data_IF_040816102673
#
_entry.id   IF_040816102673
#
_cell.length_a   1.000
_cell.length_b   1.000
_cell.length_c   1.000
_cell.angle_alpha   90.00
_cell.angle_beta   90.00
_cell.angle_gamma   90.00
#
_symmetry.space_group_name_H-M   'P 1'
#
loop_
_entity.id
_entity.type
_entity.pdbx_description
1 polymer ?
#
# COMPACT_ATOMS: atom_id res chain seq x y z
N UNK A 1 -1.14 -9.52 10.10
CA UNK A 1 -0.32 -9.90 9.09
C UNK A 1 -0.79 -9.01 7.84
N UNK A 2 -0.11 -8.21 7.26
CA UNK A 2 -0.19 -7.31 6.01
C UNK A 2 -0.71 -8.62 4.80
N UNK A 3 -1.65 -8.43 3.91
CA UNK A 3 -1.82 -8.74 2.85
C UNK A 3 -2.07 -8.35 1.64
N UNK A 4 -1.71 -8.36 0.35
CA UNK A 4 -2.09 -7.93 -0.51
C UNK A 4 -3.15 -8.75 -1.30
N UNK A 5 -4.11 -8.27 -1.24
CA UNK A 5 -5.54 -8.82 -2.12
C UNK A 5 -6.24 -8.52 -3.67
N UNK A 6 -6.78 -9.08 -4.32
CA UNK A 6 -7.90 -8.79 -5.70
C UNK A 6 -8.29 -9.20 -5.62
N UNK A 7 -9.59 -7.80 -5.74
CA UNK A 7 -11.21 -8.43 -5.75
C UNK A 7 -11.48 -7.95 -7.13
N UNK A 8 -12.75 -8.71 -7.68
CA UNK A 8 -13.40 -9.27 -9.04
C UNK A 8 -14.56 -8.63 -8.72
N UNK A 9 -15.18 -7.71 -9.31
CA UNK A 9 -16.27 -7.24 -9.14
C UNK A 9 -17.17 -7.16 -10.70
N UNK A 10 -18.44 -7.58 -10.77
CA UNK A 10 -19.10 -7.95 -12.08
C UNK A 10 -19.93 -6.51 -12.17
N UNK A 11 -19.53 -5.69 -13.17
CA UNK A 11 -20.77 -4.74 -13.06
C UNK A 11 -21.97 -4.48 -13.97
N UNK A 12 -23.37 -4.26 -13.54
CA UNK A 12 -24.20 -4.13 -14.38
C UNK A 12 -24.37 -3.11 -16.00
N UNK A 13 -23.43 -1.98 -15.43
CA UNK A 13 -22.55 -0.81 -16.71
C UNK A 13 -21.82 -1.11 -16.83
N UNK A 14 -20.62 -0.34 -17.80
CA UNK A 14 -19.42 -0.18 -17.61
C UNK A 14 -19.61 1.18 -17.47
N UNK A 15 -18.72 2.18 -16.09
CA UNK A 15 -18.56 3.35 -16.22
C UNK A 15 -17.67 4.12 -17.39
N UNK A 16 -18.09 5.16 -17.65
CA UNK A 16 -17.55 6.57 -18.94
C UNK A 16 -15.87 6.39 -17.88
N UNK A 17 -16.22 6.77 -16.69
CA UNK A 17 -14.94 7.49 -16.11
C UNK A 17 -15.06 6.92 -14.25
N UNK A 18 -13.96 6.34 -13.92
CA UNK A 18 -13.72 5.87 -12.63
C UNK A 18 -12.46 6.47 -11.89
N UNK A 19 -12.98 7.28 -10.79
CA UNK A 19 -11.59 8.17 -10.02
C UNK A 19 -11.17 7.19 -8.96
N UNK A 20 -10.04 7.67 -8.37
CA UNK A 20 -9.83 6.90 -7.00
C UNK A 20 -10.63 7.12 -6.18
N UNK A 21 -11.11 8.54 -5.69
CA UNK A 21 -12.47 8.75 -4.71
C UNK A 21 -13.78 7.65 -4.77
N UNK A 22 -14.13 7.29 -6.31
CA UNK A 22 -15.27 6.16 -6.31
C UNK A 22 -14.70 4.62 -5.75
N UNK A 23 -13.70 4.64 -5.92
CA UNK A 23 -12.98 3.14 -5.47
C UNK A 23 -12.66 3.49 -4.18
N UNK A 24 -11.74 4.22 -3.23
CA UNK A 24 -11.67 4.61 -2.23
C UNK A 24 -13.39 4.44 -1.45
N UNK A 25 -14.30 5.01 -1.72
CA UNK A 25 -15.46 4.60 -1.57
C UNK A 25 -16.45 3.43 -1.40
N UNK A 26 -16.01 2.97 -2.52
CA UNK A 26 -16.13 1.43 -2.90
C UNK A 26 -15.03 0.33 -1.49
N UNK A 27 -14.18 0.79 -1.08
CA UNK A 27 -13.39 -0.22 -0.15
C UNK A 27 -14.30 0.08 1.01
N UNK A 28 -14.80 1.20 1.77
CA UNK A 28 -15.80 1.63 2.98
C UNK A 28 -16.94 0.68 3.04
N UNK A 29 -17.44 0.68 1.54
CA UNK A 29 -18.87 -0.23 1.27
C UNK A 29 -18.62 -1.75 1.24
N UNK A 30 -17.56 -2.31 1.50
CA UNK A 30 -17.00 -3.48 1.88
C UNK A 30 -16.89 -3.90 3.07
N UNK A 31 -17.16 -3.15 3.89
CA UNK A 31 -17.59 -3.74 5.13
C UNK A 31 -18.70 -3.36 6.33
N UNK A 32 -18.78 -3.69 7.59
CA UNK A 32 -19.98 -3.00 8.48
C UNK A 32 -20.18 -1.93 8.72
N UNK A 33 -21.12 -1.08 9.14
CA UNK A 33 -21.22 0.35 9.30
C UNK A 33 -19.84 0.34 10.30
N UNK A 34 -19.98 -0.17 11.61
CA UNK A 34 -18.82 -0.29 12.78
C UNK A 34 -17.69 0.01 12.26
N UNK A 35 -17.05 -0.86 11.24
CA UNK A 35 -15.57 -0.94 10.84
C UNK A 35 -15.42 -0.16 10.02
N UNK A 36 -16.42 0.21 8.80
CA UNK A 36 -16.33 1.57 8.21
C UNK A 36 -16.23 2.96 8.72
N UNK A 37 -16.69 2.96 9.49
CA UNK A 37 -16.48 4.22 10.11
C UNK A 37 -15.30 4.64 11.21
N UNK A 38 -14.95 3.07 12.11
CA UNK A 38 -13.67 3.01 13.10
C UNK A 38 -12.81 3.55 11.90
N UNK A 39 -12.39 2.88 10.72
CA UNK A 39 -11.41 3.14 9.56
C UNK A 39 -11.54 4.57 8.62
N UNK A 40 -12.52 4.96 9.11
CA UNK A 40 -12.91 6.41 8.30
C UNK A 40 -11.92 7.54 9.39
N UNK A 41 -12.57 7.17 10.57
CA UNK A 41 -11.51 8.03 11.81
C UNK A 41 -10.52 8.36 11.93
N UNK A 42 -9.72 7.43 11.69
CA UNK A 42 -8.39 6.79 11.93
C UNK A 42 -7.60 7.84 11.16
N UNK A 43 -6.40 8.34 11.67
CA UNK A 43 -5.63 9.42 11.25
C UNK A 43 -4.90 8.34 10.16
N UNK A 44 -4.18 7.37 10.44
CA UNK A 44 -3.19 6.22 9.53
C UNK A 44 -4.58 5.14 9.30
N UNK A 45 -4.74 5.18 8.09
CA UNK A 45 -5.60 4.05 8.00
C UNK A 45 -5.09 2.56 7.38
N UNK A 46 -5.37 1.41 7.71
CA UNK A 46 -4.94 0.70 7.90
C UNK A 46 -5.08 -0.42 6.63
N UNK A 47 -4.89 0.06 5.70
CA UNK A 47 -5.16 -0.40 3.89
C UNK A 47 -4.54 0.46 3.18
N UNK A 48 -4.20 0.23 2.17
CA UNK A 48 -3.72 1.20 0.73
C UNK A 48 -4.36 0.05 -0.50
N UNK A 49 -4.50 1.26 -1.43
CA UNK A 49 -5.57 0.53 -2.56
C UNK A 49 -4.06 0.51 -3.76
N UNK A 50 -3.78 -0.13 -4.59
CA UNK A 50 -2.51 -0.32 -5.50
C UNK A 50 -3.19 -0.63 -6.58
N UNK A 51 -4.20 -0.54 -6.96
CA UNK A 51 -4.57 -0.11 -8.17
C UNK A 51 -5.84 -0.63 -8.68
N UNK A 52 -6.11 -0.07 -9.65
CA UNK A 52 -7.72 -0.90 -10.40
C UNK A 52 -7.79 -0.59 -11.66
N UNK A 53 -8.60 -1.39 -12.25
CA UNK A 53 -9.18 -1.54 -13.55
C UNK A 53 -10.22 -1.97 -13.91
N UNK A 54 -10.70 -1.57 -15.38
CA UNK A 54 -12.44 -2.40 -15.71
C UNK A 54 -12.16 -2.73 -16.97
N UNK A 55 -12.43 -3.80 -17.04
CA UNK A 55 -12.60 -4.12 -18.46
C UNK A 55 -13.48 -5.39 -18.35
N UNK A 56 -14.07 -5.30 -19.65
CA UNK A 56 -15.09 -6.29 -20.36
C UNK A 56 -16.49 -6.76 -19.27
N UNK A 57 -16.93 -5.42 -18.39
CA UNK A 57 -17.95 -4.90 -17.14
C UNK A 57 -17.12 -5.82 -16.22
N UNK A 58 -15.96 -6.06 -15.84
CA UNK A 58 -15.23 -6.55 -14.60
C UNK A 58 -14.48 -5.09 -14.25
N UNK A 59 -14.71 -5.15 -12.62
CA UNK A 59 -13.73 -4.08 -11.98
C UNK A 59 -13.21 -4.74 -11.18
N UNK A 60 -11.78 -4.73 -11.65
CA UNK A 60 -10.14 -5.24 -10.57
C UNK A 60 -9.93 -4.44 -9.65
N UNK A 61 -9.56 -4.65 -8.69
CA UNK A 61 -9.44 -3.91 -7.44
C UNK A 61 -8.29 -4.05 -6.56
N UNK A 62 -7.04 -4.26 -6.56
CA UNK A 62 -5.78 -4.24 -6.17
C UNK A 62 -5.87 -3.36 -4.94
N UNK A 63 -5.81 -4.29 -3.32
CA UNK A 63 -5.51 -3.42 -2.16
C UNK A 63 -4.47 -4.20 -0.90
N UNK A 64 -4.15 -3.80 -0.10
CA UNK A 64 -3.55 -4.37 1.37
C UNK A 64 -3.78 -4.20 2.54
N UNK A 65 -4.05 -4.77 2.62
CA UNK A 65 -4.88 -4.59 4.49
C UNK A 65 -3.99 -4.81 5.53
N UNK A 66 -2.98 -3.65 6.35
CA UNK A 66 -2.43 -3.86 7.11
C UNK A 66 -2.75 -4.18 8.98
N UNK A 67 -3.99 -4.58 9.26
CA UNK A 67 -4.26 -5.29 10.25
C UNK A 67 -5.22 -6.55 10.28
N UNK A 68 -4.95 -7.13 11.30
CA UNK A 68 -5.18 -8.97 11.04
C UNK A 68 -6.76 -8.98 10.60
N UNK A 69 -7.62 -7.90 11.65
CA UNK A 69 -8.58 -8.26 11.44
C UNK A 69 -10.16 -7.52 10.50
N UNK A 70 -9.10 -7.48 9.94
CA UNK A 70 -9.34 -6.80 8.54
C UNK A 70 -10.16 -7.52 6.96
N UNK A 71 -8.65 -8.75 7.11
CA UNK A 71 -8.77 -9.73 5.89
C UNK A 71 -10.42 -10.81 6.24
N UNK A 72 -10.48 -11.56 7.43
CA UNK A 72 -11.56 -12.12 7.73
C UNK A 72 -13.06 -11.72 7.33
N UNK A 73 -12.92 -10.14 7.77
CA UNK A 73 -13.82 -9.33 7.80
C UNK A 73 -14.73 -8.90 6.18
N UNK A 74 -13.25 -8.59 5.34
CA UNK A 74 -13.20 -8.21 3.70
C UNK A 74 -13.62 -10.09 3.25
N UNK A 75 -13.35 -11.24 3.19
CA UNK A 75 -14.15 -11.88 2.73
C UNK A 75 -15.18 -12.09 3.41
N UNK A 76 -15.52 -12.35 4.48
CA UNK A 76 -17.14 -12.43 4.75
C UNK A 76 -18.12 -11.20 4.04
N UNK A 77 -17.84 -9.64 4.10
CA UNK A 77 -18.32 -9.09 3.17
C UNK A 77 -18.68 -9.00 2.19
N UNK A 78 -17.53 -9.18 1.41
CA UNK A 78 -17.40 -9.62 -0.22
C UNK A 78 -18.39 -10.69 -0.30
N UNK A 79 -18.29 -12.09 -0.13
CA UNK A 79 -19.51 -12.82 -0.43
C UNK A 79 -20.54 -12.75 0.12
N UNK A 80 -20.62 -11.93 1.12
CA UNK A 80 -22.25 -11.97 1.81
C UNK A 80 -22.59 -10.47 1.84
N UNK A 81 -22.61 -9.63 1.29
CA UNK A 81 -22.68 -8.16 1.34
C UNK A 81 -23.90 -7.94 1.84
N UNK A 82 -24.50 -7.15 3.12
CA UNK A 82 -25.53 -6.96 3.49
C UNK A 82 -26.50 -6.20 2.60
N UNK A 83 -25.88 -5.06 2.12
CA UNK A 83 -26.51 -4.16 0.74
C UNK A 83 -25.69 -4.19 -0.16
N UNK A 84 -26.39 -3.89 -1.09
CA UNK A 84 -26.08 -3.85 -2.59
C UNK A 84 -25.13 -3.27 -3.01
N UNK A 85 -23.79 -3.35 -3.08
CA UNK A 85 -22.47 -2.79 -3.63
C UNK A 85 -23.19 -1.78 -4.84
N UNK A 86 -22.30 -0.29 -4.91
CA UNK A 86 -22.26 0.55 -5.93
C UNK A 86 -21.34 1.20 -5.82
N UNK A 87 -21.21 1.28 -7.05
CA UNK A 87 -19.75 2.58 -7.40
C UNK A 87 -20.18 3.43 -8.77
N UNK A 88 -20.32 4.81 -8.18
CA UNK A 88 -21.37 5.94 -8.60
C UNK A 88 -22.51 5.25 -9.07
N UNK A 89 -23.15 4.65 -8.21
CA UNK A 89 -24.67 4.58 -8.42
C UNK A 89 -24.61 3.18 -9.30
N UNK A 90 -23.30 3.08 -10.11
CA UNK A 90 -23.68 1.86 -10.76
C UNK A 90 -23.81 0.34 -9.75
N UNK A 91 -25.06 -0.48 -9.76
CA UNK A 91 -25.00 -1.84 -9.23
C UNK A 91 -23.52 -2.53 -9.33
N UNK A 92 -23.14 -3.34 -8.67
CA UNK A 92 -21.75 -4.16 -8.77
C UNK A 92 -22.20 -5.18 -7.93
N UNK A 93 -21.71 -6.05 -8.32
CA UNK A 93 -21.82 -7.95 -7.38
C UNK A 93 -20.28 -8.57 -7.47
N UNK A 94 -19.80 -9.05 -6.05
CA UNK A 94 -18.68 -10.22 -6.03
C UNK A 94 -18.82 -10.92 -7.53
N UNK A 95 -17.78 -11.32 -8.36
CA UNK A 95 -17.94 -12.23 -8.96
C UNK A 95 -17.96 -13.62 -8.44
N UNK A 96 -18.42 -14.65 -8.87
CA UNK A 96 -18.70 -15.74 -8.00
C UNK A 96 -17.26 -16.90 -8.80
N UNK A 97 -16.70 -17.69 -7.74
CA UNK A 97 -15.95 -18.27 -7.64
C UNK A 97 -14.79 -17.56 -7.98
N UNK A 98 -13.47 -17.47 -6.60
CA UNK A 98 -12.20 -16.45 -7.38
C UNK A 98 -11.98 -15.63 -7.62
N UNK A 99 -13.32 -15.07 -7.20
CA UNK A 99 -13.29 -13.30 -7.35
C UNK A 99 -12.46 -12.07 -6.42
N UNK A 100 -11.99 -12.90 -5.09
CA UNK A 100 -11.40 -12.67 -4.44
C UNK A 100 -10.12 -13.66 -4.24
N UNK A 101 -8.60 -12.83 -4.28
CA UNK A 101 -7.71 -13.80 -4.28
C UNK A 101 -6.75 -13.15 -3.71
N UNK A 102 -5.56 -13.76 -2.87
CA UNK A 102 -4.59 -13.25 -2.21
C UNK A 102 -3.23 -13.77 -3.16
N UNK A 103 -3.20 -12.28 -3.28
CA UNK A 103 -1.79 -12.38 -3.91
C UNK A 103 -0.21 -12.55 -2.91
N UNK A 104 -0.61 -11.82 -2.41
CA UNK A 104 0.96 -11.88 -1.25
C UNK A 104 0.72 -11.57 0.21
N UNK A 105 0.81 -12.61 0.88
CA UNK A 105 0.43 -12.37 2.75
C UNK A 105 2.16 -12.52 3.37
N UNK A 106 2.58 -11.95 4.44
CA UNK A 106 3.46 -11.56 5.10
C UNK A 106 3.11 -10.94 6.52
N UNK A 107 3.68 -12.24 7.65
CA UNK A 107 3.39 -11.75 8.85
C UNK A 107 4.16 -10.11 9.38
N UNK A 108 3.93 -9.44 10.40
CA UNK A 108 5.01 -8.40 10.80
C UNK A 108 6.17 -9.55 11.70
N UNK A 109 5.97 -10.37 11.92
CA UNK A 109 6.70 -11.73 12.13
C UNK A 109 8.04 -11.79 11.01
N UNK A 110 7.45 -12.49 9.96
CA UNK A 110 8.09 -12.68 8.60
C UNK A 110 8.67 -11.58 8.09
N UNK A 111 8.08 -10.66 8.01
CA UNK A 111 9.17 -9.28 7.87
C UNK A 111 10.13 -8.49 8.70
N UNK A 112 10.26 -8.66 9.54
CA UNK A 112 10.93 -8.29 10.90
C UNK A 112 12.37 -9.76 10.43
N UNK A 113 12.35 -11.01 10.12
CA UNK A 113 12.97 -11.88 9.72
C UNK A 113 14.11 -11.39 8.58
N UNK A 114 13.25 -10.29 7.76
CA UNK A 114 13.76 -10.04 6.76
C UNK A 114 15.66 -9.78 6.15
N UNK A 115 16.19 -10.20 5.69
CA UNK A 115 17.80 -10.23 6.28
C UNK A 115 18.23 -8.81 5.49
N UNK A 116 19.71 -8.48 5.96
CA UNK A 116 20.02 -7.23 5.62
C UNK A 116 20.40 -6.92 4.40
N UNK A 117 19.98 -6.33 4.07
CA UNK A 117 20.30 -5.92 2.38
C UNK A 117 21.17 -4.11 2.21
N UNK A 118 22.39 -3.88 2.11
CA UNK A 118 23.30 -3.07 2.19
C UNK A 118 23.36 -2.28 0.63
N UNK A 119 22.29 -2.73 0.11
CA UNK A 119 21.82 -2.58 -1.62
C UNK A 119 20.54 -2.51 -1.68
N UNK A 120 19.14 -1.54 -1.66
CA UNK A 120 18.43 -1.32 -1.13
C UNK A 120 17.32 -0.85 -2.49
N UNK A 121 16.38 -1.38 -3.35
CA UNK A 121 15.88 -0.65 -4.67
C UNK A 121 14.37 -0.69 -4.34
N UNK A 122 13.95 0.77 -4.85
CA UNK A 122 12.46 0.57 -4.69
C UNK A 122 11.87 1.54 -6.25
N UNK A 123 11.16 1.10 -6.65
CA UNK A 123 10.11 1.41 -7.62
C UNK A 123 8.92 1.65 -7.13
N UNK A 124 8.91 2.83 -7.72
CA UNK A 124 7.07 3.59 -7.12
C UNK A 124 6.69 3.97 -8.60
N UNK A 125 5.96 3.08 -8.34
CA UNK A 125 5.07 2.64 -9.86
C UNK A 125 3.69 3.54 -9.95
N UNK A 126 3.42 4.40 -8.46
CA UNK A 126 2.57 5.21 -8.76
C UNK A 126 3.00 6.74 -8.20
N UNK A 127 2.43 8.14 -8.60
CA UNK A 127 2.70 9.01 -8.25
C UNK A 127 2.59 9.16 -6.60
N UNK A 128 3.79 9.44 -6.61
CA UNK A 128 4.30 9.62 -4.54
C UNK A 128 4.58 11.03 -4.21
N UNK A 129 4.31 11.19 -3.55
CA UNK A 129 4.59 12.44 -2.69
C UNK A 129 4.36 12.29 -1.26
N UNK A 130 5.13 13.51 -0.62
CA UNK A 130 4.70 13.89 0.93
C UNK A 130 4.09 15.27 0.80
N UNK A 131 3.20 15.61 2.26
CA UNK A 131 3.15 17.01 2.63
C UNK A 131 4.19 17.87 2.74
N UNK A 132 4.62 19.25 2.53
CA UNK A 132 5.16 19.69 2.86
C UNK A 132 4.33 21.42 2.87
N UNK A 133 4.02 21.69 3.94
CA UNK A 133 3.00 22.43 4.49
C UNK A 133 1.80 22.39 3.35
N UNK A 134 1.62 23.21 2.75
CA UNK A 134 0.15 23.18 2.26
C UNK A 134 0.82 22.79 0.28
N UNK A 135 1.91 22.51 0.17
CA UNK A 135 2.27 21.73 -0.79
C UNK A 135 2.43 20.51 -1.13
N UNK A 136 2.57 19.47 -2.05
CA UNK A 136 3.26 18.11 -2.70
C UNK A 136 4.46 18.49 -2.97
N UNK A 137 4.54 17.41 -2.28
CA UNK A 137 6.61 17.43 -2.25
C UNK A 137 6.88 16.00 -2.78
N UNK A 138 7.30 15.89 -4.01
CA UNK A 138 7.22 14.69 -4.99
C UNK A 138 9.14 14.94 -5.22
N UNK A 139 10.00 14.76 -3.74
CA UNK A 139 11.01 14.20 -3.98
C UNK A 139 11.15 13.09 -3.27
N UNK A 140 12.41 12.10 -3.98
CA UNK A 140 12.91 11.19 -3.44
C UNK A 140 13.27 11.03 -1.90
N UNK A 141 13.60 11.69 -1.00
CA UNK A 141 14.79 12.35 0.05
C UNK A 141 14.10 11.00 1.02
N UNK A 142 15.41 10.14 1.02
CA UNK A 142 15.54 8.60 1.80
C UNK A 142 15.06 8.91 2.86
N UNK A 143 15.12 10.11 4.04
CA UNK A 143 14.21 10.33 5.24
C UNK A 143 12.95 10.44 5.24
N UNK A 144 12.70 11.18 4.28
CA UNK A 144 10.67 10.99 3.83
C UNK A 144 10.20 9.57 3.60
N UNK A 145 11.02 9.25 2.99
CA UNK A 145 10.25 7.83 2.43
C UNK A 145 10.37 6.49 3.45
N UNK A 146 12.02 6.40 4.38
CA UNK A 146 11.88 5.70 5.65
C UNK A 146 10.80 6.01 6.80
N UNK A 147 10.98 7.28 7.14
CA UNK A 147 10.17 7.85 8.28
C UNK A 147 8.54 7.89 8.15
N UNK A 148 8.14 7.48 6.65
CA UNK A 148 6.54 7.77 6.26
C UNK A 148 6.63 5.86 6.45
N UNK A 149 7.49 5.07 6.48
CA UNK A 149 7.30 3.67 6.24
C UNK A 149 7.63 3.22 7.82
N UNK A 150 8.05 3.98 8.32
CA UNK A 150 8.21 3.41 9.65
C UNK A 150 7.05 3.93 10.80
N UNK A 151 6.43 5.14 10.59
CA UNK A 151 5.59 5.64 11.11
C UNK A 151 4.29 4.85 11.21
N UNK A 152 3.84 3.74 9.85
CA UNK A 152 3.17 3.24 9.22
C UNK A 152 3.84 1.98 10.06
N UNK A 153 4.68 1.31 10.14
CA UNK A 153 5.18 -0.02 10.81
C UNK A 153 4.74 0.11 11.86
N UNK A 154 5.64 1.33 13.03
CA UNK A 154 4.83 1.52 14.27
C UNK A 154 3.56 1.29 14.53
N UNK A 155 2.59 2.05 13.82
CA UNK A 155 1.21 2.16 14.12
C UNK A 155 0.54 0.89 13.77
N UNK A 156 0.81 -0.35 13.12
CA UNK A 156 -0.07 -1.74 12.99
C UNK A 156 1.06 -2.76 13.00
N UNK A 157 2.35 -3.03 13.67
CA UNK A 157 2.91 -4.09 13.62
C UNK A 157 2.97 -3.59 15.37
N UNK A 158 2.83 -4.98 15.88
CA UNK A 158 3.41 -5.42 17.13
C UNK A 158 4.87 -5.36 17.46
N UNK A 159 5.66 -5.47 16.88
CA UNK A 159 7.16 -5.08 16.86
C UNK A 159 7.60 -3.95 16.72
N UNK A 160 7.74 -2.95 17.66
CA UNK A 160 7.97 -1.35 17.21
C UNK A 160 9.55 -1.34 16.55
N UNK A 161 9.90 -0.23 15.59
CA UNK A 161 11.32 -0.42 14.91
C UNK A 161 11.29 0.97 15.66
N UNK A 162 12.88 1.04 16.43
CA UNK A 162 13.94 2.42 16.72
C UNK A 162 14.38 2.79 15.33
N UNK A 163 14.50 4.00 14.73
CA UNK A 163 14.85 4.54 13.50
C UNK A 163 15.19 6.18 13.70
N UNK A 164 15.80 6.61 14.17
CA UNK A 164 16.39 8.14 14.32
C UNK A 164 16.21 9.15 12.52
N UNK A 165 16.32 9.80 12.42
CA UNK A 165 15.94 10.68 11.32
C UNK A 165 17.49 10.41 11.17
N UNK A 166 18.00 10.78 11.75
CA UNK A 166 19.88 11.61 11.76
C UNK A 166 20.65 10.01 11.55
N UNK A 167 20.05 8.83 11.60
CA UNK A 167 20.12 7.48 11.22
C UNK A 167 20.24 7.44 9.60
N UNK A 168 19.19 7.40 9.50
CA UNK A 168 19.12 7.67 7.96
C UNK A 168 20.06 8.66 7.39
N UNK A 169 19.64 9.63 7.41
CA UNK A 169 20.08 10.98 7.02
C UNK A 169 21.68 10.77 6.82
N UNK A 170 22.88 10.00 7.87
CA UNK A 170 24.14 9.87 8.22
C UNK A 170 24.40 8.45 7.42
N UNK A 171 23.78 7.10 7.63
CA UNK A 171 23.88 5.95 7.12
C UNK A 171 23.15 5.20 5.85
N UNK A 172 22.95 6.54 4.86
CA UNK A 172 21.78 6.02 3.65
C UNK A 172 22.69 7.15 2.73
N UNK A 173 23.03 6.90 1.41
CA UNK A 173 23.28 7.13 0.53
C UNK A 173 22.24 6.84 -0.74
N UNK A 174 21.75 7.92 -1.66
CA UNK A 174 21.21 7.67 -2.87
C UNK A 174 22.14 7.50 -3.76
N UNK A 175 22.00 6.05 -4.56
CA UNK A 175 23.25 5.55 -5.54
C UNK A 175 22.48 5.62 -6.95
N UNK A 176 20.93 6.00 -6.98
CA UNK A 176 20.71 6.07 -8.31
C UNK A 176 18.94 6.68 -7.98
N UNK A 177 18.79 7.22 -8.88
CA UNK A 177 17.54 7.74 -9.28
C UNK A 177 17.09 7.79 -10.42
N UNK A 178 16.28 7.24 -10.93
CA UNK A 178 15.35 7.35 -12.32
C UNK A 178 13.94 7.67 -12.34
N UNK A 179 13.60 8.69 -12.64
CA UNK A 179 11.98 8.88 -12.52
C UNK A 179 11.89 10.31 -12.93
N UNK A 180 10.52 10.81 -13.01
CA UNK A 180 9.86 12.06 -13.49
C UNK A 180 8.75 12.42 -12.41
N UNK A 181 8.54 13.27 -12.50
CA UNK A 181 6.64 13.92 -11.10
C UNK A 181 5.97 13.37 -13.01
N UNK A 182 4.96 13.01 -12.52
CA UNK A 182 3.54 13.04 -12.84
C UNK A 182 2.63 13.38 -11.96
N UNK A 183 1.23 13.85 -12.62
CA UNK A 183 0.10 14.36 -11.87
C UNK A 183 -0.89 12.79 -12.00
N UNK A 184 -1.37 13.09 -10.42
CA UNK A 184 -2.72 12.29 -9.92
C UNK A 184 -3.82 12.64 -9.61
N UNK A 185 -4.71 11.82 -10.52
CA UNK A 185 -6.27 12.53 -10.50
C UNK A 185 -7.08 11.97 -9.70
N UNK A 186 -7.35 12.39 -8.55
CA UNK A 186 -8.01 12.05 -7.66
C UNK A 186 -9.25 11.92 -7.94
N UNK A 187 -10.00 13.16 -8.57
CA UNK A 187 -10.97 13.37 -9.36
C UNK A 187 -11.19 14.61 -9.78
N UNK A 188 -12.87 15.13 -10.01
CA UNK A 188 -13.12 16.28 -11.42
C UNK A 188 -11.93 17.23 -11.37
N UNK A 189 -11.69 17.75 -9.90
CA UNK A 189 -11.46 18.58 -9.42
C UNK A 189 -9.96 18.52 -8.39
N UNK A 190 -9.79 17.86 -7.64
CA UNK A 190 -8.54 17.47 -7.21
C UNK A 190 -7.42 17.05 -8.08
N UNK A 191 -6.42 17.23 -8.14
CA UNK A 191 -5.28 16.61 -8.66
C UNK A 191 -3.83 16.90 -7.36
N UNK A 192 -3.01 15.77 -7.65
CA UNK A 192 -1.63 15.88 -6.94
C UNK A 192 -0.68 15.61 -8.05
N UNK A 193 0.50 16.19 -7.25
CA UNK A 193 2.05 15.70 -8.21
C UNK A 193 2.84 15.36 -7.65
N UNK A 194 3.58 14.05 -7.88
CA UNK A 194 4.22 12.89 -7.13
C UNK A 194 5.14 12.36 -8.14
N UNK A 195 6.41 11.97 -7.62
CA UNK A 195 7.15 11.40 -8.41
C UNK A 195 7.16 9.77 -8.43
N UNK A 196 7.44 9.41 -10.13
CA UNK A 196 7.21 7.90 -10.21
C UNK A 196 8.84 7.35 -10.69
N UNK A 197 9.09 6.21 -10.65
CA UNK A 197 10.65 6.02 -11.01
C UNK A 197 11.03 4.67 -9.68
N UNK A 198 12.53 4.56 -10.53
CA UNK A 198 13.26 4.00 -9.06
C UNK A 198 14.11 4.57 -8.66
N UNK A 199 14.26 4.70 -7.02
CA UNK A 199 15.53 4.73 -6.00
C UNK A 199 16.22 3.84 -5.44
N UNK A 200 17.27 3.91 -5.72
CA UNK A 200 18.63 3.03 -5.64
C UNK A 200 19.02 3.60 -4.22
N UNK A 201 19.55 2.68 -3.09
CA UNK A 201 19.57 3.27 -1.76
C UNK A 201 20.88 2.59 -1.45
N UNK A 202 22.51 2.85 -0.97
CA UNK A 202 23.68 2.20 -0.15
C UNK A 202 23.56 2.65 1.11
N UNK A 203 23.66 1.39 1.99
CA UNK A 203 23.27 1.08 3.46
C UNK A 203 24.72 1.19 4.24
N UNK A 204 25.23 1.88 5.34
CA UNK A 204 26.41 2.16 5.53
C UNK A 204 26.72 0.53 6.41
N UNK A 205 26.18 0.84 7.40
CA UNK A 205 26.24 -0.69 8.49
C UNK A 205 25.19 -1.66 8.39
N UNK A 206 25.21 -2.72 9.20
CA UNK A 206 24.42 -3.70 8.91
C UNK A 206 22.90 -3.87 9.72
N UNK A 207 23.31 -2.86 10.80
CA UNK A 207 22.11 -2.95 11.65
C UNK A 207 20.73 -1.75 10.98
N UNK A 208 21.07 -1.03 9.94
CA UNK A 208 20.66 -0.10 9.82
C UNK A 208 20.35 -0.33 8.47
N UNK A 209 20.79 -1.49 7.53
CA UNK A 209 20.60 -1.93 6.23
C UNK A 209 19.70 -3.25 7.23
N UNK A 210 19.38 -3.89 8.15
CA UNK A 210 18.18 -5.02 8.75
C UNK A 210 16.82 -3.88 8.73
N UNK A 211 16.80 -2.68 9.69
CA UNK A 211 15.97 -1.97 9.78
C UNK A 211 15.40 -1.42 8.79
N UNK A 212 15.70 -1.02 7.69
CA UNK A 212 15.78 -0.44 6.49
C UNK A 212 15.13 -1.69 5.30
N UNK A 213 15.53 -2.41 5.41
CA UNK A 213 15.38 -3.96 4.58
C UNK A 213 13.94 -4.47 4.90
N UNK A 214 13.11 -4.23 5.93
CA UNK A 214 12.30 -4.58 6.63
C UNK A 214 10.83 -3.63 6.19
N UNK A 215 11.74 -2.39 6.33
CA UNK A 215 10.61 -1.37 5.82
C UNK A 215 10.90 -1.08 4.33
N UNK A 216 11.66 -1.14 3.67
CA UNK A 216 11.13 -1.56 2.24
C UNK A 216 10.49 -2.30 1.23
N UNK A 217 10.43 -4.26 2.39
CA UNK A 217 10.20 -5.02 1.93
C UNK A 217 8.12 -4.57 2.45
N UNK A 218 8.28 -4.17 4.02
CA UNK A 218 6.58 -3.68 4.17
C UNK A 218 6.28 -2.72 3.15
N UNK A 219 6.88 -1.68 2.64
CA UNK A 219 6.30 -0.98 1.64
C UNK A 219 5.41 -1.65 0.22
N UNK A 220 5.89 -2.92 -0.37
CA UNK A 220 4.78 -3.12 -1.15
C UNK A 220 3.47 -3.11 -0.45
N UNK A 221 3.02 -3.66 0.92
CA UNK A 221 1.67 -3.63 1.48
C UNK A 221 1.20 -1.99 2.10
N UNK A 222 2.49 -1.20 2.47
CA UNK A 222 1.83 0.19 2.66
C UNK A 222 1.50 1.35 1.98
N UNK A 223 2.36 1.23 1.04
CA UNK A 223 2.68 2.11 0.31
C UNK A 223 3.51 3.42 0.74
N UNK A 224 3.90 4.45 0.25
CA UNK A 224 4.77 5.43 0.34
C UNK A 224 4.29 6.86 0.51
N UNK A 225 4.36 7.69 1.78
CA UNK A 225 3.90 8.97 1.56
C UNK A 225 2.33 9.37 1.28
N UNK A 226 2.00 10.16 1.31
CA UNK A 226 0.29 10.98 1.14
C UNK A 226 -0.49 9.83 -0.02
N UNK A 227 -1.90 9.98 0.61
CA UNK A 227 -2.96 9.48 -0.55
C UNK A 227 -2.85 7.75 -0.96
N UNK A 228 -1.90 7.10 0.01
CA UNK A 228 -2.14 5.63 -0.38
C UNK A 228 -3.04 4.82 -0.37
N UNK A 229 -4.68 5.15 0.06
CA UNK A 229 -5.48 5.08 0.46
C UNK A 229 -6.57 5.46 -1.17
N UNK A 230 -5.80 5.91 -1.94
CA UNK A 230 -6.49 6.01 -3.22
C UNK A 230 -5.70 5.61 -4.38
N UNK A 231 -4.38 5.02 -4.00
CA UNK A 231 -3.91 4.32 -5.55
C UNK A 231 -2.32 5.26 -5.69
N UNK A 232 -2.36 6.24 -5.17
CA UNK A 232 -0.45 7.14 -4.76
C UNK A 232 0.27 6.06 -3.75
N UNK A 233 1.59 6.20 -4.08
CA UNK A 233 2.25 5.78 -3.09
C UNK A 233 2.75 4.50 -3.41
N UNK A 234 2.75 3.66 -4.55
CA UNK A 234 2.30 2.18 -4.98
C UNK A 234 4.01 1.94 -5.23
N UNK A 235 4.53 1.39 -4.21
CA UNK A 235 5.98 0.83 -4.14
C UNK A 235 5.97 -1.15 -4.83
N UNK A 236 6.91 -0.93 -5.75
CA UNK A 236 7.21 -2.79 -5.80
C UNK A 236 8.77 -2.33 -5.33
N UNK A 237 8.57 -3.66 -4.29
CA UNK A 237 10.62 -4.06 -3.77
C UNK A 237 10.57 -5.18 -4.10
N UNK A 238 11.81 -5.66 -4.11
CA UNK A 238 11.96 -7.12 -4.22
C UNK A 238 13.56 -6.97 -3.80
N UNK A 239 13.69 -8.23 -2.99
CA UNK A 239 14.86 -8.39 -1.85
C UNK A 239 15.60 -9.66 -2.06
N UNK A 240 16.46 -10.18 -2.69
CA UNK A 240 17.02 -11.52 -3.08
C UNK A 240 17.15 -12.41 -1.71
N UNK A 241 16.42 -13.46 -1.45
CA UNK A 241 16.78 -13.80 -0.25
C UNK A 241 15.92 -13.87 0.87
N UNK A 242 15.61 -12.52 0.85
CA UNK A 242 15.05 -11.54 1.85
C UNK A 242 14.35 -12.90 3.12
N UNK A 243 13.48 -13.85 3.13
CA UNK A 243 12.88 -13.99 3.86
C UNK A 243 13.26 -15.88 3.90
N UNK A 244 14.53 -16.25 4.55
CA UNK A 244 15.11 -17.91 4.72
C UNK A 244 13.40 -18.53 5.22
N UNK A 245 12.26 -18.69 4.31
CA UNK A 245 11.37 -19.89 4.85
C UNK A 245 12.17 -20.90 5.91
N UNK A 246 12.43 -20.71 7.63
CA UNK A 246 12.69 -22.26 8.09
C UNK A 246 11.73 -22.63 7.72
N UNK A 247 12.18 -24.04 7.41
CA UNK A 247 11.58 -25.60 7.21
C UNK A 247 10.79 -25.59 8.45
N UNK A 248 9.92 -25.18 8.35
CA UNK A 248 8.58 -25.73 10.08
C UNK A 248 8.23 -26.65 8.79
N UNK A 249 8.59 -27.71 8.69
CA UNK A 249 7.58 -28.84 8.31
C UNK A 249 8.24 -30.26 8.92
N UNK A 250 7.85 -30.30 10.22
CA UNK A 250 7.98 -31.77 11.26
C UNK A 250 6.76 -31.92 11.57
#
# INVERSE_FOLDING_TARGET
>A
MPVLVELSFRLKKTPEVLYPTDVHGLFFSLFEESIAQRLHKEAKKPFSIKGFSVKDSTLRLELALLEDGLYPALIHSYYFPKEGLHIRGIPLSPTKDKGLKEKKALSYQELLETLPHKRLQMEFVSPTAFNRFKFDYPFPEPHLIFSNLLSRWNTFSEFPLELAETEVLKGLMVYEFEGSTQEFIIDQRLKRIGFVGRVGFLVKDQELAKKLSVLALFSNFAGVGIKTTMGMGVVKTSLKGAIQRSDLVG
#
